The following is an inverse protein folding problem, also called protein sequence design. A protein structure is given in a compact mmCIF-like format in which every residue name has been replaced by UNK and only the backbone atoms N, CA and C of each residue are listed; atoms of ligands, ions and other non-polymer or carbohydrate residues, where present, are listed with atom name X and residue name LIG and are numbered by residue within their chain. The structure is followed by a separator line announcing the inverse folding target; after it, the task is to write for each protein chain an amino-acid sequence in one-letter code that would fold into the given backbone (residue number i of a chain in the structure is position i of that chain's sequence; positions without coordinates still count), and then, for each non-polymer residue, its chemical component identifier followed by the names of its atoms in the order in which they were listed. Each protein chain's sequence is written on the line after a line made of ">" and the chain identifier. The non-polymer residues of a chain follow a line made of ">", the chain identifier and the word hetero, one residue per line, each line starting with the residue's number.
data_IF_465998503781
#
_entry.id   IF_465998503781
#
_cell.length_a   1.000
_cell.length_b   1.000
_cell.length_c   1.000
_cell.angle_alpha   90.00
_cell.angle_beta   90.00
_cell.angle_gamma   90.00
#
_symmetry.space_group_name_H-M   'P 1'
#
loop_
_entity.id
_entity.type
_entity.pdbx_description
1 polymer ?
#
# COMPACT_ATOMS: atom_id res chain seq x y z
N UNK A 1 -24.42 2.40 8.51
CA UNK A 1 -23.78 2.68 6.99
C UNK A 1 -24.27 2.26 6.02
N UNK A 2 -24.55 3.11 4.81
CA UNK A 2 -25.24 2.52 3.36
C UNK A 2 -23.33 3.14 2.69
N UNK A 3 -22.42 2.05 2.62
CA UNK A 3 -21.91 1.59 1.67
C UNK A 3 -22.36 2.10 0.51
N UNK A 4 -21.33 3.35 0.04
CA UNK A 4 -21.60 4.13 -1.74
C UNK A 4 -20.21 3.91 -2.39
N UNK A 5 -20.32 3.47 -3.56
CA UNK A 5 -19.15 3.42 -4.52
C UNK A 5 -19.60 4.27 -5.74
N UNK A 6 -18.17 4.66 -6.06
CA UNK A 6 -18.85 5.70 -7.56
C UNK A 6 -17.85 5.00 -8.30
N UNK A 7 -18.57 4.09 -9.68
CA UNK A 7 -18.00 3.79 -11.08
C UNK A 7 -17.09 4.54 -11.43
N UNK A 8 -16.27 4.21 -12.48
CA UNK A 8 -15.51 5.33 -13.80
C UNK A 8 -16.42 5.98 -14.53
N UNK A 9 -17.89 5.31 -14.24
CA UNK A 9 -19.00 5.86 -15.36
C UNK A 9 -19.20 7.28 -14.78
N UNK A 10 -19.00 7.57 -13.96
CA UNK A 10 -19.48 8.75 -12.60
C UNK A 10 -21.12 8.31 -12.38
N UNK A 11 -21.54 6.76 -12.43
CA UNK A 11 -22.94 6.60 -11.77
C UNK A 11 -22.13 5.33 -10.16
N UNK A 12 -23.02 5.72 -9.33
CA UNK A 12 -22.63 5.55 -7.75
C UNK A 12 -23.87 4.33 -7.57
N UNK A 13 -23.33 3.75 -6.85
CA UNK A 13 -24.05 2.12 -6.63
C UNK A 13 -24.02 2.02 -4.70
N UNK A 14 -25.15 2.11 -4.35
CA UNK A 14 -25.43 2.07 -2.90
C UNK A 14 -26.09 1.10 -2.75
N UNK A 15 -25.27 0.22 -1.28
CA UNK A 15 -25.79 -1.09 -0.94
C UNK A 15 -26.99 -0.59 0.03
N UNK A 16 -28.30 -1.12 -0.45
CA UNK A 16 -29.54 -1.15 0.72
C UNK A 16 -29.93 -2.05 1.79
N UNK A 17 -29.58 -2.92 1.20
CA UNK A 17 -29.25 -4.30 2.34
C UNK A 17 -28.76 -5.75 1.69
N UNK A 18 -27.84 -6.04 2.93
CA UNK A 18 -27.49 -7.43 2.94
C UNK A 18 -28.07 -8.51 3.59
N UNK A 19 -28.44 -9.95 2.70
CA UNK A 19 -29.45 -10.79 3.17
C UNK A 19 -28.72 -12.33 2.90
N UNK A 20 -29.00 -13.28 3.46
CA UNK A 20 -29.05 -14.45 2.93
C UNK A 20 -29.31 -14.92 1.59
N UNK A 21 -30.74 -13.86 1.07
CA UNK A 21 -31.13 -14.44 0.15
C UNK A 21 -30.45 -13.04 -1.28
N UNK A 22 -29.72 -12.52 -0.50
CA UNK A 22 -28.69 -11.24 -1.50
C UNK A 22 -28.22 -10.50 -1.15
N UNK A 23 -27.97 -9.45 -1.77
CA UNK A 23 -28.12 -8.05 -1.78
C UNK A 23 -28.63 -6.99 -2.83
N UNK A 24 -29.82 -6.19 -1.93
CA UNK A 24 -29.75 -4.91 -2.64
C UNK A 24 -29.58 -3.90 -2.76
N UNK A 25 -29.25 -3.59 -4.07
CA UNK A 25 -28.47 -2.57 -4.70
C UNK A 25 -29.74 -1.29 -4.84
N UNK A 26 -29.01 -0.05 -5.14
CA UNK A 26 -29.18 0.82 -5.74
C UNK A 26 -28.25 1.60 -6.62
N UNK A 27 -28.83 1.95 -8.07
CA UNK A 27 -27.37 2.80 -8.79
C UNK A 27 -28.59 4.01 -9.16
N UNK A 28 -27.24 5.41 -9.03
CA UNK A 28 -27.74 6.36 -9.38
C UNK A 28 -28.10 6.58 -11.00
N UNK A 29 -29.31 7.09 -11.22
CA UNK A 29 -29.78 7.03 -12.41
C UNK A 29 -30.91 5.72 -13.45
N UNK A 30 -31.03 4.78 -12.47
CA UNK A 30 -31.57 3.39 -13.09
C UNK A 30 -33.21 3.79 -13.11
N UNK A 31 -33.56 4.44 -11.61
CA UNK A 31 -34.96 4.45 -11.28
C UNK A 31 -35.58 3.50 -11.46
N UNK A 32 -36.49 3.02 -11.63
CA UNK A 32 -37.46 1.67 -11.83
C UNK A 32 -37.09 0.97 -12.79
N UNK A 33 -36.19 1.30 -13.75
CA UNK A 33 -35.76 0.66 -15.35
C UNK A 33 -35.97 -1.03 -15.05
N UNK A 34 -36.62 -1.33 -15.50
CA UNK A 34 -36.22 -3.01 -15.64
C UNK A 34 -35.39 -3.65 -16.52
N UNK A 35 -34.73 -2.38 -17.34
CA UNK A 35 -33.49 -2.69 -18.52
C UNK A 35 -32.72 -2.13 -17.87
N UNK A 36 -31.57 -3.16 -17.76
CA UNK A 36 -30.15 -2.67 -17.89
C UNK A 36 -29.55 -2.51 -18.94
N UNK A 37 -28.32 -1.06 -18.90
CA UNK A 37 -27.89 -0.77 -19.96
C UNK A 37 -26.52 -1.31 -19.71
N UNK A 38 -25.83 -1.46 -21.00
CA UNK A 38 -24.43 -1.51 -20.78
C UNK A 38 -23.56 -0.40 -20.15
N UNK A 39 -23.89 0.57 -19.61
CA UNK A 39 -23.30 1.14 -18.48
C UNK A 39 -23.22 0.90 -17.29
N UNK A 40 -25.02 0.22 -16.67
CA UNK A 40 -25.13 -0.31 -15.68
C UNK A 40 -24.58 -1.62 -15.79
N UNK A 41 -24.12 -2.40 -16.42
CA UNK A 41 -23.79 -3.57 -16.61
C UNK A 41 -22.01 -3.20 -16.03
N UNK A 42 -21.87 -2.43 -17.04
CA UNK A 42 -20.02 -1.86 -16.46
C UNK A 42 -19.84 -1.27 -14.82
N UNK A 43 -20.78 -0.77 -14.16
CA UNK A 43 -20.95 0.34 -13.24
C UNK A 43 -21.20 -1.59 -12.04
N UNK A 44 -22.13 -2.38 -12.23
CA UNK A 44 -22.00 -3.41 -11.49
C UNK A 44 -20.80 -4.15 -11.06
N UNK A 45 -20.14 -4.31 -12.80
CA UNK A 45 -18.76 -4.85 -12.63
C UNK A 45 -17.61 -3.97 -11.44
N UNK A 46 -17.68 -3.25 -12.18
CA UNK A 46 -16.88 -1.99 -11.34
C UNK A 46 -17.44 -2.50 -9.39
N UNK A 47 -18.02 -2.34 -9.21
CA UNK A 47 -18.84 -3.15 -7.73
C UNK A 47 -18.37 -3.89 -7.35
N UNK A 48 -18.86 -4.83 -8.02
CA UNK A 48 -18.61 -6.20 -7.37
C UNK A 48 -16.95 -6.41 -7.66
N UNK A 49 -16.21 -6.39 -8.67
CA UNK A 49 -14.86 -6.24 -8.35
C UNK A 49 -14.43 -5.60 -7.06
N UNK A 50 -14.45 -4.37 -6.84
CA UNK A 50 -14.44 -3.54 -5.61
C UNK A 50 -14.22 -4.32 -4.30
N UNK A 51 -15.72 -4.99 -4.03
CA UNK A 51 -15.99 -5.86 -2.76
C UNK A 51 -14.76 -6.82 -3.11
N UNK A 52 -14.85 -7.62 -4.23
CA UNK A 52 -14.12 -8.77 -4.39
C UNK A 52 -12.25 -8.13 -3.64
N UNK A 53 -12.19 -7.29 -4.15
CA UNK A 53 -10.52 -6.72 -4.00
C UNK A 53 -10.60 -6.49 -2.65
N UNK A 54 -11.97 -5.54 -2.23
CA UNK A 54 -11.65 -5.41 -0.32
C UNK A 54 -11.48 -7.24 0.19
N UNK A 55 -12.54 -8.16 0.05
CA UNK A 55 -12.26 -9.30 0.43
C UNK A 55 -11.63 -10.04 0.66
N UNK A 56 -10.47 -9.83 -0.76
CA UNK A 56 -9.44 -11.15 -0.71
C UNK A 56 -8.03 -9.92 0.18
N UNK A 57 -8.73 -8.77 0.53
CA UNK A 57 -7.19 -7.84 1.06
C UNK A 57 -6.80 -7.27 0.11
N UNK A 58 -7.04 -7.52 -1.19
CA UNK A 58 -5.76 -6.79 -2.15
C UNK A 58 -6.29 -5.44 -2.49
N UNK A 59 -5.18 -4.88 -3.32
CA UNK A 59 -5.12 -3.54 -3.94
C UNK A 59 -5.19 -3.81 -5.62
N UNK A 60 -6.24 -3.08 -6.23
CA UNK A 60 -5.74 -2.74 -7.92
C UNK A 60 -5.12 -2.03 -8.23
N UNK A 61 -4.02 -1.78 -9.17
CA UNK A 61 -4.01 -0.93 -9.61
C UNK A 61 -4.66 0.33 -10.73
N UNK A 62 -5.19 1.06 -10.21
CA UNK A 62 -5.95 2.36 -10.89
C UNK A 62 -5.44 2.45 -12.34
N UNK A 63 -4.34 2.56 -12.67
CA UNK A 63 -3.80 3.51 -13.86
C UNK A 63 -3.77 1.98 -14.90
N UNK A 64 -3.35 0.33 -13.96
CA UNK A 64 -3.34 -0.87 -14.92
C UNK A 64 -3.92 -1.66 -14.60
N UNK A 65 -5.68 -2.24 -14.53
CA UNK A 65 -6.41 -2.93 -13.74
C UNK A 65 -6.22 -4.17 -14.05
N UNK A 66 -5.21 -4.88 -14.89
CA UNK A 66 -4.51 -6.09 -14.90
C UNK A 66 -3.78 -6.61 -13.52
N UNK A 67 -3.26 -5.11 -12.71
CA UNK A 67 -2.03 -5.94 -11.94
C UNK A 67 -2.94 -5.52 -10.40
N UNK A 68 -2.70 -6.30 -9.78
CA UNK A 68 -3.31 -6.58 -8.31
C UNK A 68 -1.46 -6.91 -7.22
N UNK A 69 -2.42 -6.19 -6.17
CA UNK A 69 -0.64 -6.34 -5.05
C UNK A 69 -1.50 -7.03 -3.57
N UNK A 70 -1.40 -8.05 -3.31
CA UNK A 70 -1.52 -8.62 -2.34
C UNK A 70 -0.10 -7.86 -0.73
N UNK A 71 -0.73 -6.84 -0.14
CA UNK A 71 0.33 -6.93 1.33
C UNK A 71 0.59 -7.86 1.90
N UNK A 72 1.35 -7.77 2.49
CA UNK A 72 1.53 -9.13 3.51
C UNK A 72 1.94 -8.78 5.11
N UNK A 73 1.78 -9.68 5.85
CA UNK A 73 1.89 -9.13 7.25
C UNK A 73 3.29 -8.45 7.90
N UNK A 74 4.41 -8.57 7.02
CA UNK A 74 5.56 -8.41 7.26
C UNK A 74 6.08 -7.21 6.41
N UNK A 75 5.10 -6.36 5.74
CA UNK A 75 5.35 -5.41 4.91
C UNK A 75 5.96 -5.37 3.43
N UNK A 76 6.25 -6.45 3.46
CA UNK A 76 6.15 -6.81 1.79
C UNK A 76 4.90 -6.75 1.49
N UNK A 77 5.21 -6.32 -0.12
CA UNK A 77 3.87 -7.05 -1.16
C UNK A 77 4.03 -7.53 -1.91
N UNK A 78 3.06 -8.28 -2.83
CA UNK A 78 3.41 -9.77 -3.80
C UNK A 78 2.23 -8.77 -4.76
N UNK A 79 2.81 -8.66 -6.23
CA UNK A 79 2.41 -8.03 -7.71
C UNK A 79 1.90 -9.15 -8.16
N UNK A 80 0.79 -9.11 -8.43
CA UNK A 80 0.33 -10.23 -9.68
C UNK A 80 -0.51 -9.66 -10.82
N UNK A 81 0.21 -10.18 -12.14
CA UNK A 81 -0.65 -9.90 -13.39
C UNK A 81 -2.35 -10.72 -13.52
N UNK A 82 -3.31 -10.51 -13.52
CA UNK A 82 -4.37 -11.40 -13.06
C UNK A 82 -4.76 -11.79 -14.88
N UNK A 83 -3.80 -10.99 -15.82
CA UNK A 83 -4.42 -11.71 -17.16
C UNK A 83 -3.87 -12.82 -17.69
N UNK A 84 -2.34 -12.79 -17.18
CA UNK A 84 -1.81 -14.00 -17.31
C UNK A 84 -1.52 -15.19 -16.41
N UNK A 85 -2.30 -14.18 -14.94
CA UNK A 85 -1.41 -15.49 -13.82
C UNK A 85 0.12 -15.65 -13.51
N UNK A 86 0.39 -14.47 -14.26
CA UNK A 86 1.81 -14.62 -13.98
C UNK A 86 2.18 -13.55 -12.78
N UNK A 87 3.74 -13.07 -12.35
CA UNK A 87 3.46 -12.03 -11.13
C UNK A 87 4.04 -12.85 -9.83
N UNK A 88 4.90 -13.42 -9.21
CA UNK A 88 5.45 -12.93 -8.61
C UNK A 88 6.42 -12.24 -8.03
N UNK A 89 6.41 -10.71 -8.10
CA UNK A 89 7.35 -9.81 -7.73
C UNK A 89 6.60 -9.34 -5.62
N UNK A 90 7.87 -10.11 -5.18
CA UNK A 90 7.68 -9.83 -4.29
C UNK A 90 8.82 -8.83 -3.13
N UNK A 91 7.97 -7.41 -3.10
CA UNK A 91 9.36 -6.10 -2.91
C UNK A 91 8.79 -5.60 -1.67
N UNK A 92 9.87 -5.10 -1.15
CA UNK A 92 9.30 -4.10 0.56
C UNK A 92 9.75 -2.38 0.30
N UNK A 93 8.76 -2.01 0.72
CA UNK A 93 8.79 -0.30 0.78
C UNK A 93 9.51 0.17 -0.46
N UNK A 94 9.60 -0.68 -1.53
CA UNK A 94 10.25 0.30 -3.25
C UNK A 94 10.63 -1.43 -4.10
N UNK A 95 10.12 -1.06 -5.38
CA UNK A 95 10.07 -1.96 -6.64
C UNK A 95 12.06 -1.14 -6.67
N UNK A 96 12.96 -2.01 -6.42
CA UNK A 96 14.00 -1.60 -6.73
C UNK A 96 14.66 -1.27 -8.48
N UNK A 97 13.31 -2.05 -9.32
CA UNK A 97 13.35 -2.36 -10.33
C UNK A 97 12.17 -0.94 -11.13
N UNK A 98 12.07 0.03 -11.34
CA UNK A 98 11.08 0.66 -12.37
C UNK A 98 11.15 0.07 -13.78
N UNK A 99 11.60 -0.73 -14.48
CA UNK A 99 11.97 -1.30 -15.44
C UNK A 99 10.75 -2.25 -15.65
N UNK A 100 10.27 -2.93 -14.88
CA UNK A 100 9.15 -3.83 -15.40
C UNK A 100 8.05 -3.22 -14.63
N UNK A 101 6.74 -3.78 -15.22
CA UNK A 101 5.68 -3.69 -14.88
C UNK A 101 4.79 -3.43 -13.47
N UNK A 102 5.49 -4.50 -13.03
CA UNK A 102 5.27 -5.15 -11.55
C UNK A 102 5.93 -4.56 -10.43
N UNK A 103 6.94 -3.72 -10.93
CA UNK A 103 7.47 -2.93 -10.03
C UNK A 103 7.28 -1.34 -10.11
N UNK A 104 6.50 -1.12 -11.03
CA UNK A 104 5.65 0.34 -11.17
C UNK A 104 4.24 -0.21 -10.08
N UNK A 105 3.65 -1.01 -10.50
CA UNK A 105 2.50 -1.60 -9.55
C UNK A 105 2.80 -1.74 -8.24
N UNK A 106 3.62 -2.18 -7.68
CA UNK A 106 4.25 -2.12 -6.15
C UNK A 106 4.51 -0.57 -5.86
N UNK A 107 5.13 0.35 -6.74
CA UNK A 107 5.34 1.50 -6.20
C UNK A 107 4.06 2.39 -5.99
N UNK A 108 3.28 2.46 -7.40
CA UNK A 108 1.88 2.89 -7.14
C UNK A 108 1.19 2.48 -5.79
N UNK A 109 1.34 1.26 -5.39
CA UNK A 109 0.55 0.49 -4.01
C UNK A 109 1.53 1.88 -2.77
N UNK A 110 2.76 1.12 -3.03
CA UNK A 110 3.60 2.38 -2.03
C UNK A 110 3.20 3.24 -1.74
N UNK A 111 2.73 4.35 -2.81
CA UNK A 111 2.66 5.72 -3.04
C UNK A 111 0.82 6.33 -2.65
N UNK A 112 0.55 4.71 -2.79
CA UNK A 112 -1.10 5.12 -2.47
C UNK A 112 -1.00 4.61 -0.95
N UNK A 113 -0.25 4.05 0.01
CA UNK A 113 -0.32 3.91 1.05
C UNK A 113 0.98 4.17 1.74
N UNK A 114 1.08 5.26 2.26
CA UNK A 114 2.53 5.81 2.64
C UNK A 114 2.21 5.19 4.47
N UNK A 115 3.09 4.25 4.80
CA UNK A 115 2.91 3.28 6.01
C UNK A 115 4.05 4.05 6.71
N UNK A 116 3.03 5.12 8.03
CA UNK A 116 3.87 5.90 8.74
C UNK A 116 4.70 5.27 9.81
N UNK A 117 6.22 5.12 9.43
CA UNK A 117 7.37 4.54 9.81
C UNK A 117 7.22 5.76 11.68
N UNK A 118 7.74 4.67 12.57
CA UNK A 118 8.14 4.70 13.88
C UNK A 118 9.01 6.38 13.89
N UNK A 119 9.85 6.31 12.74
CA UNK A 119 11.22 7.05 12.52
C UNK A 119 10.93 7.95 11.71
N UNK A 120 9.46 8.20 10.58
CA UNK A 120 9.21 9.35 10.09
C UNK A 120 9.81 10.65 10.50
N UNK A 121 8.87 10.71 11.87
CA UNK A 121 8.48 12.16 12.56
C UNK A 121 9.66 12.12 13.31
N UNK A 122 10.92 11.42 13.07
CA UNK A 122 12.27 11.75 13.96
C UNK A 122 12.56 13.24 13.94
N UNK A 123 13.42 13.92 15.19
CA UNK A 123 13.77 14.92 14.91
C UNK A 123 15.50 15.00 15.13
N UNK A 124 16.30 16.08 14.67
CA UNK A 124 17.63 16.25 15.20
C UNK A 124 17.48 15.82 16.67
N UNK A 125 18.88 15.23 16.74
CA UNK A 125 19.29 14.83 18.03
C UNK A 125 18.85 13.81 18.71
N UNK A 126 17.88 12.81 17.67
CA UNK A 126 17.18 11.84 18.07
C UNK A 126 18.33 10.52 17.93
N UNK A 127 18.18 9.29 18.53
CA UNK A 127 18.93 8.54 18.33
C UNK A 127 18.28 7.12 18.12
N UNK A 128 17.96 6.27 17.29
CA UNK A 128 17.49 5.73 17.16
C UNK A 128 18.07 4.41 16.58
N UNK A 129 17.80 3.32 17.14
CA UNK A 129 17.72 1.59 16.65
C UNK A 129 16.95 1.28 15.46
N UNK A 130 17.85 1.45 14.17
CA UNK A 130 16.92 1.06 12.96
C UNK A 130 17.69 -0.66 12.05
N UNK A 131 16.64 -1.25 11.82
CA UNK A 131 17.07 -2.37 11.22
C UNK A 131 17.10 -2.10 9.98
N UNK A 132 18.36 -2.27 8.84
CA UNK A 132 18.52 -2.14 7.59
C UNK A 132 18.41 -2.98 6.59
N UNK A 133 17.54 -3.16 5.62
CA UNK A 133 17.38 -4.54 4.86
C UNK A 133 18.75 -5.41 4.49
N UNK A 134 18.74 -6.51 4.81
CA UNK A 134 20.15 -7.47 4.30
C UNK A 134 20.67 -7.48 5.79
N UNK A 135 20.14 -7.13 6.89
CA UNK A 135 21.21 -6.88 8.32
C UNK A 135 20.13 -7.69 9.29
N UNK A 136 20.86 -8.56 10.12
CA UNK A 136 20.00 -9.65 11.02
C UNK A 136 19.94 -8.43 12.33
N UNK A 137 20.67 -7.35 12.43
CA UNK A 137 21.18 -6.37 14.02
C UNK A 137 20.64 -5.50 13.85
N UNK A 138 20.02 -4.55 14.64
CA UNK A 138 19.26 -3.43 14.79
C UNK A 138 20.97 -2.49 15.15
N UNK A 139 20.98 -1.51 14.13
CA UNK A 139 22.56 -0.15 14.42
C UNK A 139 21.96 1.08 15.29
N UNK A 140 22.34 1.20 15.77
CA UNK A 140 21.91 3.23 16.19
C UNK A 140 22.68 4.00 15.06
N UNK A 141 21.67 4.90 14.60
CA UNK A 141 21.48 5.95 14.16
C UNK A 141 21.36 7.09 14.75
N UNK A 142 21.95 8.49 14.75
CA UNK A 142 21.52 9.72 15.36
C UNK A 142 21.05 10.74 14.09
N UNK A 143 19.91 11.00 14.33
CA UNK A 143 19.30 11.58 13.36
C UNK A 143 20.12 13.60 13.09
N UNK A 144 20.18 13.77 12.46
CA UNK A 144 20.89 15.24 11.51
C UNK A 144 19.99 15.71 10.90
N UNK A 145 20.55 17.00 10.54
CA UNK A 145 19.63 17.94 9.35
C UNK A 145 19.65 16.96 7.79
N UNK A 146 20.02 16.14 7.88
CA UNK A 146 19.66 15.85 6.52
C UNK A 146 19.88 14.38 6.43
N UNK A 147 19.24 13.57 7.89
CA UNK A 147 18.73 11.87 7.79
C UNK A 147 19.62 11.47 8.74
N UNK A 148 19.53 10.17 9.11
CA UNK A 148 19.86 9.25 9.94
C UNK A 148 21.50 9.14 9.30
N UNK A 149 22.27 9.39 10.79
CA UNK A 149 23.85 8.95 10.13
C UNK A 149 24.30 8.03 10.93
N UNK A 150 25.00 7.24 10.89
CA UNK A 150 25.47 5.68 11.30
C UNK A 150 27.21 5.50 11.50
N UNK A 151 27.93 4.91 12.15
CA UNK A 151 29.25 4.54 11.90
C UNK A 151 29.05 3.21 11.79
N UNK A 152 29.56 2.62 10.63
CA UNK A 152 30.12 0.88 10.75
C UNK A 152 30.60 0.73 11.60
N UNK A 153 30.96 -0.95 12.44
CA UNK A 153 31.98 -0.92 12.82
C UNK A 153 33.06 -0.88 12.51
N UNK A 154 33.66 -0.62 11.43
CA UNK A 154 34.31 -0.37 10.67
C UNK A 154 35.33 0.89 10.46
N UNK A 155 34.35 2.05 11.17
CA UNK A 155 34.77 2.98 10.46
C UNK A 155 33.92 3.94 9.10
N UNK A 156 33.86 2.97 8.43
CA UNK A 156 33.04 3.73 7.50
C UNK A 156 31.79 4.29 7.48
N UNK A 157 31.78 5.57 7.07
CA UNK A 157 30.88 6.66 7.31
C UNK A 157 30.20 6.46 5.63
N UNK A 158 28.94 5.70 6.17
CA UNK A 158 27.41 5.90 4.81
C UNK A 158 27.28 7.46 5.05
N UNK A 159 27.30 8.23 3.64
CA UNK A 159 26.37 9.26 3.81
C UNK A 159 25.39 9.24 4.29
N UNK A 160 24.81 10.30 4.69
CA UNK A 160 23.49 10.37 5.58
C UNK A 160 22.02 9.99 4.78
N UNK A 161 21.60 9.04 5.64
CA UNK A 161 20.20 8.36 4.78
C UNK A 161 19.35 9.34 5.28
N UNK A 162 18.36 9.23 4.03
CA UNK A 162 17.35 10.36 4.28
C UNK A 162 15.69 9.88 5.05
N UNK A 163 15.55 10.53 5.86
CA UNK A 163 14.48 9.58 7.16
C UNK A 163 13.72 9.41 6.06
N UNK A 164 12.89 9.36 5.08
CA UNK A 164 12.24 8.96 4.51
C UNK A 164 12.74 7.77 3.06
N UNK A 165 13.85 7.32 3.58
CA UNK A 165 14.80 6.02 3.22
C UNK A 165 13.94 4.93 3.55
N UNK A 166 14.10 3.97 2.89
CA UNK A 166 13.38 2.43 2.80
C UNK A 166 13.97 1.93 2.82
N UNK A 167 14.84 1.63 3.21
CA UNK A 167 16.51 0.56 3.49
C UNK A 167 16.13 0.25 4.69
N UNK A 168 15.28 1.15 6.02
CA UNK A 168 14.81 0.16 6.95
C UNK A 168 13.83 0.03 6.99
N UNK A 169 13.95 -1.39 8.02
CA UNK A 169 12.41 -2.01 7.62
C UNK A 169 12.08 -2.19 9.38
N UNK A 170 12.89 -2.03 10.11
CA UNK A 170 11.76 -1.83 11.31
C UNK A 170 12.81 -0.48 12.20
N UNK A 171 12.48 -0.11 13.17
CA UNK A 171 13.26 0.90 13.94
C UNK A 171 12.57 1.77 15.96
N UNK A 172 13.37 2.02 16.41
CA UNK A 172 13.28 2.20 17.74
C UNK A 172 13.77 3.08 18.21
N UNK A 173 13.11 4.19 19.21
CA UNK A 173 13.70 5.22 19.52
C UNK A 173 14.12 4.69 21.20
N UNK A 174 15.32 5.27 21.00
CA UNK A 174 16.56 4.96 22.01
C UNK A 174 17.17 6.33 22.53
N UNK A 175 16.65 7.46 22.16
CA UNK A 175 17.04 8.55 23.18
C UNK A 175 16.42 9.53 22.16
N UNK A 176 15.45 10.38 22.89
CA UNK A 176 15.95 10.66 24.33
C UNK A 176 14.86 9.45 24.99
N UNK A 177 15.28 9.19 26.02
CA UNK A 177 15.10 7.43 26.63
C UNK A 177 13.49 7.99 26.45
N UNK A 178 12.87 7.00 26.64
CA UNK A 178 11.42 6.75 26.07
C UNK A 178 10.92 5.81 27.33
N UNK A 179 10.27 6.70 28.25
CA UNK A 179 9.74 6.20 29.45
C UNK A 179 8.79 4.91 29.56
N UNK A 180 8.54 3.82 29.64
CA UNK A 180 7.87 2.65 29.03
C UNK A 180 6.19 3.01 29.61
#
# INVERSE_FOLDING_TARGET
>A
MSDTFTASTGRTVAVKSRSMMGTALEISGLGTRTTVDRGDGATLREFFLHERDKELGRWRWPENRAFVVYPQPDGTVTVLDEVIGDGLFTCYGRATDEQTTEGAAALAYFAAHPEPRPWHDAKPGEVWVLRVRDEPEGRPYTVGDTGFTGEDIRGEYWGAIPVESNVFTAGRRIWPEVTP
#
